data_IF_775382710020
#
_entry.id   IF_775382710020
#
_cell.length_a   1.000
_cell.length_b   1.000
_cell.length_c   1.000
_cell.angle_alpha   90.00
_cell.angle_beta   90.00
_cell.angle_gamma   90.00
#
_symmetry.space_group_name_H-M   'P 1'
#
loop_
_entity.id
_entity.type
_entity.pdbx_description
1 polymer ?
#
# COMPACT_ATOMS: atom_id res chain seq x y z
N UNK A 1 5.72 -21.98 17.86
CA UNK A 1 6.66 -20.28 17.19
C UNK A 1 5.30 -19.35 17.71
N UNK A 2 5.57 -18.33 18.10
CA UNK A 2 4.33 -16.67 18.50
C UNK A 2 4.50 -15.96 17.20
N UNK A 3 5.62 -15.38 16.87
CA UNK A 3 5.81 -15.03 15.26
C UNK A 3 7.16 -15.06 14.63
N UNK A 4 7.15 -14.50 13.38
CA UNK A 4 8.54 -13.89 12.51
C UNK A 4 8.61 -13.26 12.11
N UNK A 5 9.86 -12.63 11.53
CA UNK A 5 9.97 -11.99 10.62
C UNK A 5 10.99 -12.13 9.58
N UNK A 6 10.76 -12.29 7.68
CA UNK A 6 11.73 -13.28 7.29
C UNK A 6 11.81 -12.25 5.92
N UNK A 7 12.57 -11.04 5.67
CA UNK A 7 12.93 -10.09 4.27
C UNK A 7 14.15 -9.74 4.32
N UNK A 8 14.70 -8.73 2.87
CA UNK A 8 15.44 -8.41 3.00
C UNK A 8 16.05 -7.56 3.90
N UNK A 9 17.54 -7.05 3.83
CA UNK A 9 17.66 -5.87 4.70
C UNK A 9 17.61 -5.13 4.00
N UNK A 10 17.35 -3.27 4.62
CA UNK A 10 16.89 -2.83 3.45
C UNK A 10 18.64 -1.56 2.81
N UNK A 11 19.37 -2.06 3.26
CA UNK A 11 20.76 -1.02 2.82
C UNK A 11 21.45 -2.23 1.44
N UNK A 12 21.24 -3.63 2.60
CA UNK A 12 21.57 -4.55 1.60
C UNK A 12 21.10 -5.73 1.04
N UNK A 13 20.45 -5.54 0.04
CA UNK A 13 19.44 -7.00 -1.30
C UNK A 13 20.51 -8.08 -1.01
N UNK A 14 21.68 -8.22 -0.48
CA UNK A 14 22.35 -9.76 -0.36
C UNK A 14 22.31 -10.30 0.50
N UNK A 15 21.54 -9.58 2.31
CA UNK A 15 21.65 -9.99 3.18
C UNK A 15 19.88 -10.16 3.27
N UNK A 16 19.46 -11.31 3.92
CA UNK A 16 18.41 -11.79 4.75
C UNK A 16 18.26 -11.46 5.83
N UNK A 17 17.51 -10.30 6.73
CA UNK A 17 17.24 -10.40 7.67
C UNK A 17 16.10 -10.69 8.62
N UNK A 18 16.15 -11.29 10.17
CA UNK A 18 14.72 -11.46 10.02
C UNK A 18 14.91 -11.89 12.08
N UNK A 19 13.57 -12.21 12.62
CA UNK A 19 13.65 -13.15 13.98
C UNK A 19 12.49 -14.02 13.76
N UNK A 20 12.81 -15.07 14.69
CA UNK A 20 11.45 -15.98 15.47
C UNK A 20 11.56 -15.50 16.44
N UNK A 21 9.84 -15.75 17.51
CA UNK A 21 10.02 -15.18 18.54
C UNK A 21 9.20 -16.59 18.92
N UNK A 22 9.56 -17.49 20.37
CA UNK A 22 8.75 -18.18 20.98
C UNK A 22 7.61 -17.75 22.13
N UNK A 23 6.70 -18.41 22.23
CA UNK A 23 6.06 -17.96 23.75
C UNK A 23 5.85 -19.27 23.90
N UNK A 24 5.80 -19.54 25.43
CA UNK A 24 6.03 -20.57 26.39
C UNK A 24 6.63 -20.86 27.52
N UNK A 25 6.47 -21.87 28.19
CA UNK A 25 6.93 -22.24 29.21
C UNK A 25 8.65 -22.24 29.29
N UNK A 26 9.09 -22.70 28.14
CA UNK A 26 10.41 -22.74 27.97
C UNK A 26 10.69 -22.62 26.81
N UNK A 27 10.99 -21.17 26.79
CA UNK A 27 11.78 -20.24 25.70
C UNK A 27 13.21 -20.10 25.23
N UNK A 28 13.68 -20.20 26.64
CA UNK A 28 15.26 -19.74 25.99
C UNK A 28 15.70 -20.93 25.60
N UNK A 29 16.97 -20.84 24.92
CA UNK A 29 18.31 -21.97 24.73
C UNK A 29 17.52 -22.90 23.81
N UNK A 30 16.71 -22.84 23.36
CA UNK A 30 15.52 -23.50 22.22
C UNK A 30 16.34 -23.70 20.71
N UNK A 31 16.53 -24.64 20.63
CA UNK A 31 16.83 -24.40 18.82
C UNK A 31 15.47 -24.06 17.96
N UNK A 32 16.14 -23.51 17.30
CA UNK A 32 15.34 -22.77 15.72
C UNK A 32 16.70 -23.16 14.83
N UNK A 33 15.80 -23.90 14.15
CA UNK A 33 15.89 -24.17 12.82
C UNK A 33 15.27 -23.47 11.16
N UNK A 34 16.09 -22.97 10.51
CA UNK A 34 15.95 -21.63 9.42
C UNK A 34 16.33 -22.02 8.35
N UNK A 35 15.39 -22.79 7.49
CA UNK A 35 15.34 -23.23 6.04
C UNK A 35 14.69 -22.39 4.82
N UNK A 36 15.63 -22.33 4.03
CA UNK A 36 15.00 -22.04 2.51
C UNK A 36 15.72 -22.76 1.67
N UNK A 37 15.15 -24.15 1.35
CA UNK A 37 15.99 -24.80 0.01
C UNK A 37 16.28 -23.97 -1.12
N UNK A 38 15.37 -23.79 -2.01
CA UNK A 38 15.81 -23.11 -3.00
C UNK A 38 16.98 -21.73 -3.13
N UNK A 39 17.35 -21.41 -1.79
CA UNK A 39 18.55 -20.49 -1.64
C UNK A 39 19.74 -21.00 -1.10
N UNK A 40 19.79 -22.69 -0.51
CA UNK A 40 20.31 -23.28 0.08
C UNK A 40 20.42 -22.95 1.39
N UNK A 41 19.54 -22.22 1.60
CA UNK A 41 19.65 -21.88 3.16
C UNK A 41 19.66 -23.19 4.31
N UNK A 42 20.24 -23.45 5.24
CA UNK A 42 19.72 -24.69 6.83
C UNK A 42 20.67 -23.71 7.86
N UNK A 43 20.20 -22.87 8.24
CA UNK A 43 20.70 -22.56 9.76
C UNK A 43 20.00 -23.09 10.90
N UNK A 44 20.91 -23.14 11.83
CA UNK A 44 20.12 -23.48 13.35
C UNK A 44 20.72 -22.06 14.32
N UNK A 45 20.16 -21.68 15.43
CA UNK A 45 20.30 -20.83 16.33
C UNK A 45 19.61 -21.40 17.37
N UNK A 46 20.08 -20.59 18.70
CA UNK A 46 18.92 -20.75 20.42
C UNK A 46 18.50 -19.30 20.49
N UNK A 47 17.49 -19.64 20.89
CA UNK A 47 16.55 -18.27 21.44
C UNK A 47 17.41 -17.20 22.49
N UNK A 48 17.30 -16.40 22.85
CA UNK A 48 18.00 -15.84 23.77
C UNK A 48 16.82 -16.05 25.09
N UNK A 49 17.27 -15.49 25.98
CA UNK A 49 16.74 -15.33 27.87
C UNK A 49 14.61 -14.88 27.03
N UNK A 50 14.61 -14.36 26.23
CA UNK A 50 13.11 -13.55 25.98
C UNK A 50 12.39 -14.55 24.79
N UNK A 51 13.50 -15.68 24.29
CA UNK A 51 12.41 -16.66 23.32
C UNK A 51 12.68 -16.22 22.18
N UNK A 52 13.47 -14.79 21.77
CA UNK A 52 13.94 -14.26 20.43
C UNK A 52 15.35 -14.82 19.64
N UNK A 53 14.62 -15.39 18.45
CA UNK A 53 16.39 -15.36 17.77
C UNK A 53 15.89 -14.77 16.52
N UNK A 54 17.33 -13.50 16.71
CA UNK A 54 17.67 -12.48 15.64
C UNK A 54 18.81 -12.73 14.58
N UNK A 55 18.76 -13.29 13.36
CA UNK A 55 19.25 -13.36 12.61
C UNK A 55 19.96 -12.59 11.31
N UNK A 56 20.67 -12.59 10.66
CA UNK A 56 21.31 -12.30 9.29
C UNK A 56 21.48 -13.49 8.50
N UNK A 57 22.01 -13.69 7.28
CA UNK A 57 22.70 -14.29 6.67
C UNK A 57 22.84 -13.59 4.72
N UNK A 58 24.15 -14.08 4.00
CA UNK A 58 24.14 -13.62 2.90
C UNK A 58 23.80 -14.65 1.92
N UNK A 59 22.96 -14.16 1.43
CA UNK A 59 22.47 -15.32 0.25
C UNK A 59 23.36 -14.37 -1.66
N UNK A 60 23.34 -15.19 -2.21
CA UNK A 60 24.02 -14.55 -3.53
C UNK A 60 23.17 -15.32 -4.84
N UNK A 61 22.20 -16.01 -4.69
CA UNK A 61 21.00 -16.42 -5.70
C UNK A 61 19.54 -16.13 -5.85
N UNK A 62 19.37 -14.75 -4.95
CA UNK A 62 18.13 -14.51 -4.88
C UNK A 62 17.25 -13.90 -6.26
N UNK A 63 16.47 -14.56 -6.79
CA UNK A 63 15.71 -13.89 -7.18
C UNK A 63 14.63 -12.66 -6.67
N UNK A 64 14.80 -12.08 -7.35
CA UNK A 64 13.81 -11.13 -6.24
C UNK A 64 12.19 -10.62 -6.98
N UNK A 65 11.40 -10.70 -5.68
CA UNK A 65 10.22 -10.59 -6.58
C UNK A 65 10.05 -9.28 -7.58
N UNK A 66 8.98 -9.12 -7.93
CA UNK A 66 8.67 -7.68 -8.93
C UNK A 66 7.40 -8.44 -9.35
N UNK A 67 6.32 -7.35 -10.08
CA UNK A 67 5.16 -8.02 -11.13
C UNK A 67 5.01 -9.05 -11.98
N UNK A 68 6.29 -8.24 -12.31
CA UNK A 68 6.90 -9.86 -14.18
C UNK A 68 6.78 -11.08 -13.28
N UNK A 69 7.69 -10.90 -12.28
CA UNK A 69 8.56 -12.37 -11.69
C UNK A 69 8.32 -12.36 -10.12
N UNK A 70 7.13 -12.54 -10.00
CA UNK A 70 6.71 -13.30 -8.53
C UNK A 70 6.80 -14.28 -7.64
N UNK A 71 8.20 -14.43 -7.29
CA UNK A 71 9.25 -15.71 -7.06
C UNK A 71 9.16 -15.31 -5.64
N UNK A 72 8.32 -16.54 -5.00
CA UNK A 72 7.86 -16.45 -3.89
C UNK A 72 8.61 -18.14 -3.42
N UNK A 73 9.94 -17.75 -2.07
CA UNK A 73 10.13 -19.50 -1.74
C UNK A 73 9.65 -19.79 -0.09
N UNK A 74 9.73 -21.14 -0.57
CA UNK A 74 9.06 -22.07 0.92
C UNK A 74 10.29 -21.57 1.98
N UNK A 75 9.97 -20.78 2.99
CA UNK A 75 10.70 -20.39 4.29
C UNK A 75 9.95 -21.45 5.12
N UNK A 76 10.65 -22.58 5.71
CA UNK A 76 10.68 -23.46 6.83
C UNK A 76 11.03 -22.70 8.16
N UNK A 77 10.43 -22.77 9.70
CA UNK A 77 11.09 -22.61 10.47
C UNK A 77 10.19 -23.75 11.39
N UNK A 78 11.80 -24.25 12.13
CA UNK A 78 11.26 -25.66 12.66
C UNK A 78 11.78 -25.50 14.01
N UNK A 79 11.63 -25.85 15.28
CA UNK A 79 11.73 -26.01 16.67
C UNK A 79 12.04 -27.50 16.81
N UNK A 80 12.13 -27.88 18.02
CA UNK A 80 11.30 -29.47 18.47
C UNK A 80 9.79 -29.64 18.15
N UNK A 81 9.09 -28.76 18.91
CA UNK A 81 7.69 -28.91 19.18
C UNK A 81 6.90 -28.00 17.84
N UNK A 82 7.70 -27.91 17.00
CA UNK A 82 6.49 -27.11 16.15
C UNK A 82 7.09 -26.57 14.44
N UNK A 83 6.71 -26.70 13.88
CA UNK A 83 6.90 -26.10 12.22
C UNK A 83 5.71 -25.68 11.68
N UNK A 84 6.20 -24.37 11.46
CA UNK A 84 5.82 -23.38 10.28
C UNK A 84 6.50 -23.25 8.70
N UNK A 85 5.59 -23.33 7.86
CA UNK A 85 6.02 -22.91 6.20
C UNK A 85 5.14 -22.24 5.58
N UNK A 86 5.95 -20.74 5.47
CA UNK A 86 5.19 -19.26 4.33
C UNK A 86 6.05 -19.21 3.29
N UNK A 87 5.28 -18.73 2.56
CA UNK A 87 5.68 -18.85 1.01
C UNK A 87 5.77 -16.81 1.03
N UNK A 88 7.37 -16.18 1.10
CA UNK A 88 8.01 -15.00 1.09
C UNK A 88 8.42 -14.77 0.15
N UNK A 89 7.91 -13.34 -0.59
CA UNK A 89 9.21 -13.39 -1.72
C UNK A 89 10.01 -12.06 -1.29
N UNK A 90 11.34 -11.96 -2.01
CA UNK A 90 12.41 -10.88 -1.83
C UNK A 90 12.53 -9.63 -2.53
N UNK A 91 11.90 -8.64 -2.34
CA UNK A 91 12.11 -7.35 -2.89
C UNK A 91 12.92 -6.09 -2.18
N UNK A 92 13.44 -5.09 -2.60
CA UNK A 92 13.91 -3.96 -2.33
C UNK A 92 12.99 -2.57 -2.75
N UNK A 93 12.69 -1.99 -1.82
CA UNK A 93 11.93 -0.62 -2.45
C UNK A 93 12.05 0.35 -1.87
N UNK A 94 12.27 1.40 -2.74
CA UNK A 94 12.77 3.02 -1.99
C UNK A 94 12.21 3.78 -3.13
N UNK A 95 12.73 5.10 -2.50
CA UNK A 95 12.70 6.25 -3.13
C UNK A 95 14.04 7.31 -3.22
N UNK A 96 13.98 7.56 -4.77
CA UNK A 96 15.13 8.77 -5.08
C UNK A 96 15.02 9.24 -6.13
N UNK A 97 14.58 10.92 -5.18
CA UNK A 97 13.83 12.32 -5.24
C UNK A 97 12.58 11.68 -5.89
N UNK A 98 12.19 12.18 -7.25
CA UNK A 98 10.98 12.04 -7.26
C UNK A 98 10.61 10.68 -8.21
N UNK A 99 11.59 9.67 -7.77
CA UNK A 99 10.98 8.45 -8.42
C UNK A 99 10.89 7.32 -7.23
N UNK A 100 9.82 5.75 -7.52
CA UNK A 100 10.10 4.81 -6.74
C UNK A 100 10.58 3.75 -7.50
N UNK A 101 11.53 3.17 -6.56
CA UNK A 101 12.53 2.39 -7.15
C UNK A 101 12.25 0.91 -6.19
N UNK A 102 12.18 -0.05 -7.42
CA UNK A 102 11.70 -1.31 -7.42
C UNK A 102 12.92 -2.02 -7.36
N UNK A 103 13.76 -2.83 -6.47
CA UNK A 103 15.08 -4.01 -6.74
C UNK A 103 15.98 -3.09 -7.90
N UNK A 104 16.22 -1.90 -7.31
CA UNK A 104 16.73 -0.75 -7.63
C UNK A 104 16.37 -0.41 -9.48
N UNK A 105 15.00 -0.45 -9.76
CA UNK A 105 14.68 -0.44 -10.71
C UNK A 105 13.20 0.67 -10.82
N UNK A 106 13.68 2.22 -11.37
CA UNK A 106 12.54 2.90 -11.70
C UNK A 106 11.17 2.31 -11.80
N UNK A 107 9.77 2.58 -11.60
CA UNK A 107 8.65 1.86 -11.64
C UNK A 107 7.89 2.69 -11.96
N UNK A 108 6.61 2.82 -12.53
CA UNK A 108 5.51 3.36 -12.33
C UNK A 108 4.34 2.48 -11.75
N UNK A 109 3.57 2.91 -10.39
CA UNK A 109 2.32 1.91 -10.04
C UNK A 109 1.29 2.60 -11.26
N UNK A 110 1.17 1.61 -12.21
CA UNK A 110 -0.19 1.67 -12.88
C UNK A 110 -0.96 0.88 -12.16
N UNK A 111 -1.99 1.50 -10.69
CA UNK A 111 -2.64 0.70 -9.86
C UNK A 111 -4.21 1.03 -10.36
N UNK A 112 -5.33 0.39 -9.07
CA UNK A 112 -6.61 0.81 -9.03
C UNK A 112 -6.50 0.29 -7.79
N UNK A 113 -8.03 1.37 -7.23
CA UNK A 113 -8.29 1.17 -5.85
C UNK A 113 -9.36 0.02 -5.27
N UNK A 114 -9.54 -0.67 -4.66
CA UNK A 114 -9.88 -1.34 -4.61
C UNK A 114 -10.86 -1.77 -2.86
N UNK A 115 -12.13 -1.37 -2.76
CA UNK A 115 -12.84 -1.98 -1.24
C UNK A 115 -13.36 -3.57 -1.70
N UNK A 116 -12.75 -3.91 -0.21
CA UNK A 116 -12.96 -5.10 0.42
C UNK A 116 -14.47 -5.94 0.20
N UNK A 117 -15.22 -6.08 -1.04
CA UNK A 117 -16.26 -6.08 -1.38
C UNK A 117 -16.73 -7.22 -2.85
N UNK A 118 -17.35 -8.33 -2.71
CA UNK A 118 -17.34 -8.94 -3.83
C UNK A 118 -18.41 -8.55 -4.89
N UNK A 119 -18.51 -7.61 -5.70
CA UNK A 119 -19.43 -7.36 -6.95
C UNK A 119 -20.95 -8.21 -7.22
N UNK A 120 -20.58 -9.22 -7.79
CA UNK A 120 -21.40 -10.32 -8.09
C UNK A 120 -22.06 -11.41 -6.72
N UNK A 121 -21.75 -11.03 -5.73
CA UNK A 121 -22.24 -11.79 -4.70
C UNK A 121 -22.98 -10.78 -3.69
N UNK A 122 -22.13 -9.32 -3.76
CA UNK A 122 -22.82 -8.30 -3.38
C UNK A 122 -22.55 -8.50 -1.59
N UNK A 123 -21.64 -7.80 -1.12
CA UNK A 123 -20.77 -7.86 0.34
C UNK A 123 -19.80 -8.01 0.55
N UNK A 124 -18.86 -8.30 2.00
CA UNK A 124 -17.64 -8.19 2.17
C UNK A 124 -17.47 -9.53 1.68
N UNK A 125 -15.96 -9.01 0.17
CA UNK A 125 -15.37 -10.32 0.41
C UNK A 125 -14.18 -10.57 1.40
N UNK A 126 -14.13 -12.24 1.64
CA UNK A 126 -13.44 -12.66 2.50
C UNK A 126 -12.54 -14.21 2.18
N UNK A 127 -12.93 -14.40 0.71
CA UNK A 127 -12.27 -15.87 0.12
C UNK A 127 -11.34 -15.52 -0.50
N UNK A 128 -10.74 -16.83 -1.04
CA UNK A 128 -9.15 -16.73 -2.12
C UNK A 128 -9.82 -16.27 -3.28
N UNK A 129 -10.97 -17.20 -3.61
CA UNK A 129 -11.36 -16.93 -4.91
C UNK A 129 -12.33 -15.04 -4.98
N UNK A 130 -12.84 -14.55 -3.93
CA UNK A 130 -13.36 -12.87 -3.98
C UNK A 130 -11.79 -12.41 -4.44
N UNK A 131 -10.64 -12.43 -4.00
CA UNK A 131 -9.62 -12.26 -4.20
C UNK A 131 -8.99 -12.67 -5.46
N UNK A 132 -9.04 -13.66 -6.17
CA UNK A 132 -8.62 -14.04 -7.17
C UNK A 132 -9.60 -13.47 -8.22
N UNK A 133 -11.10 -13.19 -7.88
CA UNK A 133 -11.95 -12.27 -9.05
C UNK A 133 -11.69 -11.11 -9.20
N UNK A 134 -11.51 -10.00 -7.83
CA UNK A 134 -11.39 -8.69 -7.65
C UNK A 134 -9.57 -8.67 -8.67
N UNK A 135 -8.59 -9.32 -7.92
CA UNK A 135 -7.16 -9.13 -8.77
C UNK A 135 -7.06 -9.80 -9.71
N UNK A 136 -7.51 -10.27 -10.52
CA UNK A 136 -7.80 -10.94 -11.78
C UNK A 136 -8.53 -9.58 -12.63
N UNK A 137 -9.72 -9.17 -12.35
CA UNK A 137 -9.84 -7.65 -12.78
C UNK A 137 -8.93 -6.67 -13.18
N UNK A 138 -7.91 -6.34 -11.76
CA UNK A 138 -6.56 -5.81 -11.71
C UNK A 138 -5.78 -5.83 -12.68
N UNK A 139 -5.68 -7.39 -13.39
CA UNK A 139 -4.49 -7.78 -13.73
C UNK A 139 -5.12 -7.66 -15.17
N UNK A 140 -6.67 -7.70 -15.82
CA UNK A 140 -6.96 -7.27 -16.84
C UNK A 140 -7.18 -6.00 -17.18
N UNK A 141 -7.43 -5.26 -16.79
CA UNK A 141 -7.23 -3.80 -16.66
C UNK A 141 -5.75 -3.41 -16.75
N UNK A 142 -4.37 -4.01 -16.63
CA UNK A 142 -3.28 -3.79 -16.71
C UNK A 142 -2.42 -3.24 -15.32
N UNK A 143 -3.13 -3.56 -14.55
CA UNK A 143 -2.36 -2.90 -12.97
C UNK A 143 -0.94 -4.23 -12.59
N UNK A 144 -0.44 -3.52 -12.46
CA UNK A 144 0.66 -3.86 -11.10
C UNK A 144 1.25 -3.50 -9.95
N UNK A 145 -0.44 -2.90 -9.65
CA UNK A 145 -0.50 -1.84 -8.42
C UNK A 145 -2.09 -2.45 -8.06
N UNK A 146 -2.21 -2.50 -6.58
CA UNK A 146 -3.63 -2.05 -6.15
C UNK A 146 -3.38 -1.01 -4.42
N UNK A 147 -4.56 -0.44 -4.66
CA UNK A 147 -4.68 0.26 -3.25
C UNK A 147 -6.29 0.20 -2.63
N UNK A 148 -5.56 -0.85 -1.31
CA UNK A 148 -6.97 -1.78 -0.87
C UNK A 148 -7.42 -0.47 0.42
N UNK A 149 -8.13 -0.23 0.32
CA UNK A 149 -9.09 1.05 0.71
C UNK A 149 -10.15 0.47 1.58
N UNK A 150 -10.71 1.37 2.74
CA UNK A 150 -9.75 2.21 3.06
C UNK A 150 -9.26 1.89 4.62
N UNK A 151 -8.90 0.35 4.78
CA UNK A 151 -8.95 -0.44 5.88
C UNK A 151 -7.84 -1.43 5.68
N UNK A 152 -7.43 -2.63 6.51
CA UNK A 152 -6.68 -3.69 6.23
C UNK A 152 -8.04 -4.96 6.04
N UNK A 153 -7.73 -5.37 4.53
CA UNK A 153 -8.25 -6.10 3.72
C UNK A 153 -8.40 -7.85 4.29
N UNK A 154 -8.58 -8.69 4.24
CA UNK A 154 -8.37 -9.76 4.53
C UNK A 154 -7.31 -10.87 4.16
N UNK A 155 -6.44 -11.70 4.73
CA UNK A 155 -5.38 -11.86 4.70
C UNK A 155 -5.18 -12.68 2.92
N UNK A 156 -6.20 -13.34 2.43
CA UNK A 156 -6.67 -13.87 0.97
C UNK A 156 -6.21 -12.87 -0.19
N UNK A 157 -6.51 -11.31 -0.02
CA UNK A 157 -6.32 -10.15 -1.02
C UNK A 157 -4.76 -10.40 -0.94
N UNK A 158 -3.78 -10.30 -0.11
CA UNK A 158 -2.59 -9.82 0.22
C UNK A 158 -2.01 -10.72 -0.60
N UNK A 159 -1.90 -12.19 0.04
CA UNK A 159 -1.50 -13.44 0.05
C UNK A 159 -1.85 -13.76 -1.99
N UNK A 160 -3.04 -13.56 -2.46
CA UNK A 160 -3.14 -13.61 -4.37
C UNK A 160 -2.27 -12.38 -4.76
N UNK A 161 -2.26 -11.43 -4.02
CA UNK A 161 -1.13 -10.23 -4.78
C UNK A 161 0.07 -10.47 -4.88
N UNK A 162 0.73 -11.37 -3.68
CA UNK A 162 1.69 -11.98 -4.04
C UNK A 162 1.88 -12.64 -4.85
N UNK A 163 1.08 -13.37 -5.04
CA UNK A 163 1.53 -15.22 -6.05
C UNK A 163 1.27 -14.13 -7.29
N UNK A 164 0.53 -12.87 -7.91
CA UNK A 164 0.12 -12.42 -8.85
C UNK A 164 0.84 -11.81 -9.83
N UNK A 165 1.75 -11.27 -8.49
CA UNK A 165 2.75 -9.99 -8.99
C UNK A 165 2.43 -8.56 -8.77
N UNK A 166 1.21 -8.64 -7.98
CA UNK A 166 0.52 -7.12 -8.02
C UNK A 166 1.32 -6.27 -6.53
N UNK A 167 1.70 -5.15 -6.77
CA UNK A 167 2.24 -4.08 -5.52
C UNK A 167 0.86 -3.92 -4.85
N UNK A 168 0.90 -3.41 -3.86
CA UNK A 168 0.09 -3.04 -2.73
C UNK A 168 0.23 -2.21 -1.83
N UNK A 169 -0.46 -1.17 -1.23
CA UNK A 169 -1.12 -0.03 -0.60
C UNK A 169 -2.24 -0.79 0.38
N UNK A 170 -1.49 -0.86 1.67
CA UNK A 170 -2.64 -1.31 2.54
C UNK A 170 -3.00 0.32 3.62
N UNK A 171 -3.92 0.53 4.14
CA UNK A 171 -4.76 1.38 4.76
C UNK A 171 -5.15 1.46 5.66
N UNK A 172 -4.62 1.86 6.91
CA UNK A 172 -5.92 2.12 8.33
C UNK A 172 -7.22 2.88 8.37
N UNK A 173 -7.91 2.93 8.66
CA UNK A 173 -9.52 3.87 8.75
C UNK A 173 -8.94 4.62 9.70
N UNK A 174 -8.04 5.58 9.23
CA UNK A 174 -8.25 7.04 9.90
C UNK A 174 -8.27 7.88 8.84
N UNK A 175 -9.83 8.06 8.97
CA UNK A 175 -10.34 8.44 7.79
C UNK A 175 -11.41 9.84 8.01
N UNK A 176 -11.21 10.99 7.70
CA UNK A 176 -12.00 12.04 7.82
C UNK A 176 -11.48 12.93 8.85
N UNK A 177 -12.50 13.34 9.27
CA UNK A 177 -12.73 14.33 11.00
C UNK A 177 -12.85 13.05 12.56
N UNK A 178 -11.48 12.44 12.40
CA UNK A 178 -11.17 11.52 13.65
C UNK A 178 -11.14 12.51 14.62
N UNK A 179 -10.87 11.74 15.96
CA UNK A 179 -10.96 12.43 17.30
C UNK A 179 -9.14 13.14 17.32
N UNK A 180 -8.73 13.44 16.87
CA UNK A 180 -7.38 13.84 17.19
C UNK A 180 -6.61 13.98 18.65
N UNK A 181 -7.64 14.62 19.45
CA UNK A 181 -7.23 14.73 20.71
C UNK A 181 -7.28 13.90 21.86
N UNK A 182 -8.55 12.38 21.34
CA UNK A 182 -8.39 11.74 22.28
C UNK A 182 -7.92 11.01 22.22
N UNK A 183 -7.09 10.62 23.37
CA UNK A 183 -6.28 9.35 23.76
C UNK A 183 -6.66 7.65 22.62
N UNK A 184 -7.71 7.31 23.57
CA UNK A 184 -8.00 6.07 23.13
C UNK A 184 -8.65 6.27 21.57
N UNK A 185 -8.97 7.12 20.97
CA UNK A 185 -8.84 7.08 19.25
C UNK A 185 -7.67 6.79 18.96
N UNK A 186 -6.37 7.48 19.21
CA UNK A 186 -5.20 7.30 19.00
C UNK A 186 -4.55 6.40 19.55
N UNK A 187 -4.83 5.19 20.35
CA UNK A 187 -4.51 4.23 20.76
C UNK A 187 -5.20 3.02 19.40
N UNK A 188 -6.55 2.89 19.44
CA UNK A 188 -7.18 2.34 18.17
C UNK A 188 -6.16 2.27 17.13
N UNK A 189 -6.19 3.64 16.60
CA UNK A 189 -5.81 3.75 15.22
C UNK A 189 -4.30 2.95 15.33
N UNK A 190 -3.34 3.38 16.45
CA UNK A 190 -2.06 2.49 16.50
C UNK A 190 -2.16 0.86 16.59
N UNK A 191 -3.50 0.63 17.36
CA UNK A 191 -3.86 -0.84 17.85
C UNK A 191 -3.48 -1.52 15.74
N UNK A 192 -4.72 -0.62 15.14
CA UNK A 192 -5.13 -1.41 13.79
C UNK A 192 -3.99 -1.13 13.02
N UNK A 193 -3.05 -0.35 12.70
CA UNK A 193 -1.45 0.08 12.52
C UNK A 193 -0.28 -0.78 12.54
N UNK A 194 -0.70 -1.26 14.31
CA UNK A 194 0.33 -2.02 14.60
C UNK A 194 -0.12 -3.88 13.63
N UNK A 195 -1.10 -3.95 14.11
CA UNK A 195 -1.86 -5.24 13.98
C UNK A 195 -1.65 -5.80 12.17
N UNK A 196 -2.08 -5.00 11.68
CA UNK A 196 -1.94 -5.40 9.81
C UNK A 196 -0.27 -5.25 9.47
N UNK A 197 0.90 -4.27 9.91
CA UNK A 197 1.96 -4.35 9.81
C UNK A 197 2.53 -5.73 10.41
N UNK A 198 2.42 -6.03 11.74
CA UNK A 198 2.79 -7.33 12.17
C UNK A 198 1.84 -8.60 11.48
N UNK A 199 0.72 -8.49 10.30
CA UNK A 199 -0.16 -9.55 9.90
C UNK A 199 1.11 -9.61 8.47
N UNK A 200 0.99 -8.91 7.66
CA UNK A 200 1.75 -8.85 5.97
C UNK A 200 3.19 -8.37 6.31
N UNK A 201 4.16 -8.44 7.94
CA UNK A 201 5.28 -7.65 7.50
C UNK A 201 6.60 -8.33 6.24
N UNK A 202 5.94 -10.32 5.89
CA UNK A 202 6.48 -10.94 5.20
C UNK A 202 5.96 -10.60 3.44
N UNK A 203 5.45 -9.66 3.22
CA UNK A 203 4.38 -9.81 2.06
C UNK A 203 5.01 -9.25 1.25
N UNK A 204 5.69 -9.25 0.23
CA UNK A 204 6.62 -8.67 -0.66
C UNK A 204 5.95 -7.91 -1.60
N UNK A 205 4.75 -8.26 -2.00
CA UNK A 205 3.60 -7.17 -2.27
C UNK A 205 3.36 -6.10 -2.08
N UNK A 206 3.12 -6.03 -0.79
CA UNK A 206 2.64 -4.45 -0.06
C UNK A 206 4.08 -3.81 -0.03
N UNK A 207 4.04 -2.37 -0.57
CA UNK A 207 4.91 -1.31 -0.44
C UNK A 207 4.52 -0.07 0.06
N UNK A 208 3.99 0.12 0.39
CA UNK A 208 3.37 1.21 0.94
C UNK A 208 2.29 1.06 1.99
N UNK A 209 2.64 1.64 3.53
CA UNK A 209 2.02 1.65 4.72
C UNK A 209 0.82 2.95 4.36
N UNK A 210 -0.32 2.95 4.20
CA UNK A 210 -0.77 4.24 4.81
C UNK A 210 -1.28 4.71 6.09
N UNK A 211 -1.30 6.00 6.59
CA UNK A 211 -1.44 5.67 7.60
C UNK A 211 -3.10 6.75 8.06
N UNK A 212 -3.02 6.76 7.19
CA UNK A 212 -4.64 7.77 6.76
C UNK A 212 -4.91 8.42 5.60
N UNK A 213 -6.87 9.19 5.38
CA UNK A 213 -6.94 9.37 3.83
C UNK A 213 -8.05 10.77 4.20
N UNK A 214 -7.80 11.72 3.49
CA UNK A 214 -8.61 13.03 3.76
C UNK A 214 -8.89 13.60 4.70
N UNK A 215 -7.85 13.82 5.25
CA UNK A 215 -7.72 14.20 6.99
C UNK A 215 -7.28 15.85 6.83
N UNK A 216 -8.60 16.56 7.73
CA UNK A 216 -8.58 18.22 7.69
C UNK A 216 -6.94 18.51 8.32
N UNK A 217 -6.30 19.52 8.01
CA UNK A 217 -4.92 20.00 8.62
C UNK A 217 -5.53 20.83 10.20
N UNK A 218 -4.46 20.16 10.86
CA UNK A 218 -4.90 21.10 12.38
C UNK A 218 -3.54 20.29 13.39
N UNK A 219 -2.90 21.36 13.96
CA UNK A 219 -1.72 20.31 14.75
C UNK A 219 -1.64 19.13 15.57
N UNK A 220 -3.35 18.81 16.02
CA UNK A 220 -3.18 17.79 16.85
C UNK A 220 -3.51 16.61 15.69
N UNK A 221 -3.99 16.99 14.32
CA UNK A 221 -3.57 15.94 13.00
C UNK A 221 -2.32 15.30 13.05
N UNK A 222 -1.19 16.83 13.02
CA UNK A 222 -0.24 16.50 12.47
C UNK A 222 0.78 15.56 13.52
N UNK A 223 0.04 16.02 14.87
CA UNK A 223 1.00 15.12 16.30
C UNK A 223 0.42 13.77 15.87
N UNK A 224 -0.39 13.74 15.56
CA UNK A 224 -1.37 12.05 15.95
C UNK A 224 -0.64 11.19 14.52
N UNK A 225 -0.98 11.85 13.01
CA UNK A 225 -0.38 11.29 12.09
C UNK A 225 1.17 11.13 12.15
N UNK A 226 1.92 12.19 12.74
CA UNK A 226 3.30 11.85 12.65
C UNK A 226 3.70 10.31 13.83
N UNK A 227 3.11 10.39 15.00
CA UNK A 227 3.20 9.31 15.64
C UNK A 227 3.13 8.17 15.04
N UNK A 228 1.83 8.15 14.64
CA UNK A 228 1.64 6.39 13.62
C UNK A 228 2.66 6.40 12.65
N UNK A 229 3.39 7.24 12.19
CA UNK A 229 4.16 7.22 10.86
C UNK A 229 5.52 6.58 11.61
N UNK A 230 5.88 7.22 12.71
CA UNK A 230 7.47 6.78 13.74
C UNK A 230 6.90 5.45 13.97
N UNK A 231 6.03 5.52 14.36
CA UNK A 231 5.49 4.05 14.74
C UNK A 231 5.76 2.80 13.58
N UNK A 232 5.30 3.34 12.73
CA UNK A 232 5.02 2.39 11.17
C UNK A 232 6.86 1.97 10.94
N UNK A 233 7.39 3.53 11.04
CA UNK A 233 8.96 3.17 10.96
C UNK A 233 9.55 1.85 11.72
N UNK A 234 9.52 1.87 13.02
CA UNK A 234 9.80 1.46 14.04
C UNK A 234 9.58 -0.31 14.21
N UNK A 235 8.48 -0.29 13.60
CA UNK A 235 7.99 -1.78 13.21
C UNK A 235 8.41 -2.25 11.88
N UNK A 236 8.16 -1.58 10.86
CA UNK A 236 8.95 -1.89 9.42
C UNK A 236 9.75 -0.72 8.61
N UNK A 237 10.93 -1.22 8.09
CA UNK A 237 11.66 -0.05 7.77
C UNK A 237 12.14 -0.19 6.40
N UNK A 238 11.22 -1.42 5.87
CA UNK A 238 11.40 -1.95 4.87
C UNK A 238 10.62 -1.37 3.86
N UNK A 239 9.06 -0.90 4.13
CA UNK A 239 8.19 -0.07 3.13
C UNK A 239 8.11 1.01 3.47
N UNK A 240 7.33 1.80 2.20
CA UNK A 240 7.42 3.11 1.94
C UNK A 240 5.96 3.49 2.84
N UNK A 241 6.09 4.89 3.65
CA UNK A 241 4.95 5.79 4.32
C UNK A 241 4.21 6.37 3.11
N UNK A 242 3.33 6.32 3.30
CA UNK A 242 2.23 7.70 2.46
C UNK A 242 0.99 7.72 3.38
N UNK A 243 0.14 8.59 2.89
CA UNK A 243 -1.53 8.88 2.97
C UNK A 243 -1.87 9.91 1.80
N UNK A 244 -3.36 9.41 2.17
CA UNK A 244 -4.21 9.91 0.80
C UNK A 244 -4.21 11.64 1.45
N UNK A 245 -3.60 12.59 0.95
CA UNK A 245 -3.51 14.07 1.48
C UNK A 245 -4.37 14.81 0.51
N UNK A 246 -4.81 16.12 0.82
CA UNK A 246 -6.04 16.87 0.13
C UNK A 246 -5.36 17.69 -0.89
N UNK A 247 -6.05 18.29 -1.60
CA UNK A 247 -5.59 19.12 -2.81
C UNK A 247 -6.35 20.23 -2.22
N UNK A 248 -5.19 21.88 -2.77
CA UNK A 248 -5.65 22.94 -2.44
C UNK A 248 -5.31 23.64 -3.52
N UNK A 249 -5.56 25.09 -3.92
CA UNK A 249 -5.17 26.18 -4.46
C UNK A 249 -4.20 26.97 -4.11
N UNK A 250 -3.22 26.92 -5.67
CA UNK A 250 -2.16 27.91 -5.16
C UNK A 250 -2.16 29.17 -5.25
N UNK A 251 -2.01 29.87 -3.98
CA UNK A 251 -2.28 31.36 -4.52
C UNK A 251 -4.01 31.73 -5.06
N UNK A 252 -4.72 31.42 -4.14
CA UNK A 252 -6.23 31.06 -4.64
C UNK A 252 -6.44 30.92 -6.55
N UNK A 253 -5.65 31.04 -7.00
CA UNK A 253 -6.20 30.33 -8.48
C UNK A 253 -6.55 28.47 -8.85
N UNK A 254 -7.90 28.93 -8.73
CA UNK A 254 -8.71 27.79 -9.44
C UNK A 254 -8.59 26.69 -9.68
N UNK A 255 -7.19 26.80 -10.81
CA UNK A 255 -6.60 26.08 -11.86
C UNK A 255 -5.13 25.91 -11.76
N UNK A 256 -4.65 26.27 -10.29
CA UNK A 256 -3.28 26.38 -10.06
C UNK A 256 -3.52 25.30 -8.48
N UNK A 257 -3.17 24.06 -8.74
CA UNK A 257 -3.52 23.15 -7.60
C UNK A 257 -2.28 22.65 -7.08
N UNK A 258 -1.83 22.30 -5.78
CA UNK A 258 -0.99 22.27 -4.68
C UNK A 258 -1.54 21.59 -3.51
N UNK A 259 -0.53 21.05 -2.94
CA UNK A 259 -0.47 20.43 -1.41
C UNK A 259 0.01 21.39 -0.47
N UNK A 260 -0.68 21.33 0.45
CA UNK A 260 -0.42 22.58 1.90
C UNK A 260 -0.92 22.07 2.93
N UNK A 261 0.24 20.95 3.11
CA UNK A 261 0.11 20.21 4.11
C UNK A 261 1.24 19.67 4.23
N UNK A 262 1.55 19.96 6.05
CA UNK A 262 2.83 19.79 6.52
C UNK A 262 3.55 17.81 6.89
N UNK A 263 2.37 17.12 6.82
CA UNK A 263 2.57 15.90 6.32
C UNK A 263 3.01 15.54 5.31
N UNK A 264 3.13 16.00 4.32
CA UNK A 264 3.68 15.92 2.96
C UNK A 264 5.31 15.75 3.18
N UNK A 265 5.65 16.46 4.27
CA UNK A 265 7.49 15.81 4.76
C UNK A 265 7.91 15.05 5.56
N UNK A 266 6.42 14.47 6.07
CA UNK A 266 6.70 12.95 6.98
C UNK A 266 6.91 11.86 6.17
N UNK A 267 6.06 11.90 4.84
CA UNK A 267 5.74 10.79 4.36
C UNK A 267 6.86 10.38 3.47
N UNK A 268 7.27 8.89 2.81
CA UNK A 268 8.01 8.76 1.90
C UNK A 268 7.60 9.14 0.77
N UNK A 269 6.19 9.08 0.23
CA UNK A 269 5.27 9.25 -1.07
C UNK A 269 4.57 10.57 -1.22
N UNK A 270 4.62 11.20 -1.57
CA UNK A 270 3.27 12.41 -1.30
C UNK A 270 2.34 11.81 -2.53
N UNK A 271 0.92 11.83 -2.11
CA UNK A 271 -0.19 11.20 -2.43
C UNK A 271 -1.12 11.92 -2.22
N UNK A 272 -2.36 11.75 -2.69
CA UNK A 272 -3.41 13.08 -2.58
C UNK A 272 -4.49 12.56 -3.66
N UNK A 273 -5.69 12.80 -3.57
CA UNK A 273 -7.18 12.74 -4.08
C UNK A 273 -7.26 13.51 -5.03
N UNK A 274 -7.80 13.70 -6.06
CA UNK A 274 -8.26 14.79 -6.66
C UNK A 274 -9.13 14.39 -8.26
N UNK A 275 -10.68 14.98 -8.11
CA UNK A 275 -11.67 14.56 -8.61
C UNK A 275 -11.89 15.97 -9.56
N UNK A 276 -10.90 16.30 -10.56
CA UNK A 276 -10.73 17.59 -11.17
C UNK A 276 -11.77 16.93 -12.21
N UNK A 277 -13.13 17.54 -12.91
CA UNK A 277 -14.22 17.31 -13.37
C UNK A 277 -15.31 16.34 -13.40
N UNK A 278 -15.10 15.84 -12.15
CA UNK A 278 -16.36 15.46 -11.46
C UNK A 278 -16.72 16.31 -10.50
N UNK A 279 -15.95 15.86 -9.08
CA UNK A 279 -16.49 17.30 -7.95
C UNK A 279 -16.25 18.53 -8.44
N UNK A 280 -14.91 18.85 -8.99
CA UNK A 280 -14.53 20.28 -9.48
C UNK A 280 -14.13 20.30 -10.48
N UNK A 281 -15.56 20.69 -11.22
CA UNK A 281 -16.08 21.65 -12.21
C UNK A 281 -16.41 20.40 -13.27
N UNK A 282 -16.51 20.49 -14.78
CA UNK A 282 -16.50 19.62 -15.81
C UNK A 282 -15.22 19.13 -16.78
N UNK A 283 -15.24 17.72 -17.02
CA UNK A 283 -13.90 17.34 -17.83
C UNK A 283 -12.87 18.48 -18.79
N UNK A 284 -13.52 19.25 -19.10
CA UNK A 284 -12.97 20.30 -19.75
C UNK A 284 -11.57 21.17 -18.84
N UNK A 285 -12.35 21.18 -17.47
CA UNK A 285 -11.55 22.13 -16.81
C UNK A 285 -10.20 21.62 -16.13
N UNK A 286 -9.74 20.03 -16.50
CA UNK A 286 -8.80 19.30 -16.55
C UNK A 286 -7.48 19.77 -17.49
N UNK A 287 -8.01 20.28 -18.89
CA UNK A 287 -7.25 20.99 -20.06
C UNK A 287 -6.34 22.33 -19.32
N UNK A 288 -6.90 23.11 -18.15
CA UNK A 288 -6.88 24.23 -17.88
C UNK A 288 -5.96 23.79 -16.27
N UNK A 289 -6.05 22.76 -15.77
CA UNK A 289 -5.32 22.48 -14.58
C UNK A 289 -3.88 22.13 -14.33
N UNK A 290 -3.41 23.14 -14.08
CA UNK A 290 -1.74 22.45 -13.58
C UNK A 290 -1.46 22.46 -12.16
N UNK A 291 -0.48 21.96 -11.86
CA UNK A 291 -0.03 21.80 -10.51
C UNK A 291 1.15 22.31 -9.90
N UNK A 292 1.40 22.61 -8.97
CA UNK A 292 3.15 23.16 -8.37
C UNK A 292 3.30 22.75 -7.08
N UNK A 293 4.02 21.66 -7.12
CA UNK A 293 4.39 20.43 -5.91
C UNK A 293 5.86 20.87 -6.10
N UNK A 294 6.13 21.31 -4.86
CA UNK A 294 7.86 21.96 -4.98
C UNK A 294 8.54 20.93 -3.96
N UNK A 295 8.00 19.94 -2.95
CA UNK A 295 8.60 18.61 -2.12
C UNK A 295 9.13 17.74 -3.76
N UNK A 296 10.39 17.63 -3.17
CA UNK A 296 11.25 16.67 -4.10
C UNK A 296 10.88 15.42 -3.94
N UNK A 297 9.65 14.98 -4.46
CA UNK A 297 9.22 13.51 -3.81
C UNK A 297 8.35 12.34 -5.05
N UNK A 298 8.14 11.02 -5.39
CA UNK A 298 7.58 10.73 -6.19
C UNK A 298 5.92 11.02 -5.61
N UNK A 299 5.29 11.53 -6.62
CA UNK A 299 3.66 12.09 -6.58
C UNK A 299 2.89 10.33 -7.37
N UNK A 300 1.78 10.16 -5.98
CA UNK A 300 1.12 9.26 -6.53
C UNK A 300 -0.90 9.97 -6.47
N UNK A 301 -1.47 9.52 -7.74
CA UNK A 301 -2.82 10.19 -7.45
C UNK A 301 -3.67 8.93 -6.94
N UNK A 302 -3.53 8.90 -5.29
CA UNK A 302 -4.83 7.67 -4.52
C UNK A 302 -5.67 7.99 -5.09
N UNK A 303 -6.39 8.77 -5.98
CA UNK A 303 -7.75 8.85 -6.11
C UNK A 303 -8.27 10.02 -7.34
N UNK A 304 -9.16 9.45 -7.91
CA UNK A 304 -9.92 10.33 -8.92
C UNK A 304 -10.46 9.40 -10.44
N UNK A 305 -11.65 10.24 -11.07
CA UNK A 305 -12.35 9.27 -11.87
C UNK A 305 -13.57 9.94 -11.62
N UNK A 306 -15.23 9.51 -11.85
CA UNK A 306 -15.94 9.51 -11.79
C UNK A 306 -17.02 8.53 -12.42
N UNK A 307 -18.84 8.95 -11.93
CA UNK A 307 -19.64 7.75 -11.97
C UNK A 307 -20.17 7.74 -13.19
N UNK A 308 -20.34 5.94 -13.56
CA UNK A 308 -21.02 5.90 -15.11
C UNK A 308 -22.30 4.35 -14.50
N UNK A 309 -23.15 4.81 -15.03
CA UNK A 309 -23.62 3.26 -15.04
C UNK A 309 -23.95 2.78 -16.26
N UNK A 310 -23.23 1.08 -15.61
CA UNK A 310 -23.44 0.89 -17.18
C UNK A 310 -24.72 0.33 -17.66
N UNK A 311 -24.36 0.41 -19.60
CA UNK A 311 -25.15 0.86 -20.23
C UNK A 311 -26.42 1.80 -20.46
N UNK A 312 -25.70 2.74 -19.58
CA UNK A 312 -26.43 3.99 -19.73
C UNK A 312 -25.83 5.29 -20.83
N UNK A 313 -26.47 4.99 -21.85
CA UNK A 313 -25.41 5.90 -23.02
C UNK A 313 -26.28 7.36 -22.99
N UNK A 314 -25.12 8.17 -23.17
CA UNK A 314 -25.82 9.93 -23.51
C UNK A 314 -23.93 10.85 -24.28
N UNK A 315 -24.67 12.39 -24.36
CA UNK A 315 -23.54 12.61 -24.81
C UNK A 315 -22.72 13.06 -23.49
N UNK A 316 -21.15 13.19 -24.25
CA UNK A 316 -20.20 13.72 -23.31
C UNK A 316 -20.12 14.11 -22.18
N UNK A 317 -21.36 15.23 -21.72
CA UNK A 317 -21.55 16.14 -20.77
C UNK A 317 -22.66 15.80 -19.98
N UNK A 318 -23.47 14.58 -20.15
CA UNK A 318 -24.53 13.97 -19.36
C UNK A 318 -24.13 13.31 -18.20
N UNK A 319 -23.71 14.06 -17.11
CA UNK A 319 -23.48 12.73 -15.91
C UNK A 319 -24.04 11.69 -16.32
N UNK A 320 -22.76 10.59 -15.35
CA UNK A 320 -23.68 8.83 -15.21
C UNK A 320 -23.47 8.34 -16.96
N UNK A 321 -23.65 9.10 -17.55
CA UNK A 321 -22.88 7.95 -18.78
C UNK A 321 -21.68 7.67 -19.09
N UNK A 322 -21.86 6.69 -19.72
CA UNK A 322 -20.61 5.94 -20.67
C UNK A 322 -19.32 7.01 -20.75
N UNK A 323 -20.53 7.58 -21.86
CA UNK A 323 -19.16 8.58 -22.66
C UNK A 323 -19.01 9.68 -21.63
N UNK A 324 -19.85 10.46 -20.62
CA UNK A 324 -19.02 11.33 -19.74
C UNK A 324 -17.70 10.71 -18.96
N UNK A 325 -18.10 9.84 -18.66
CA UNK A 325 -16.86 8.75 -17.87
C UNK A 325 -15.54 8.74 -18.85
N UNK A 326 -15.36 8.01 -19.61
CA UNK A 326 -14.99 7.65 -20.51
C UNK A 326 -14.28 9.33 -20.95
N UNK A 327 -14.76 10.50 -21.43
CA UNK A 327 -14.62 11.98 -21.50
C UNK A 327 -13.83 11.97 -20.69
N UNK A 328 -14.16 11.96 -19.62
CA UNK A 328 -13.19 12.70 -17.82
C UNK A 328 -12.21 11.53 -17.70
N UNK A 329 -12.27 10.35 -18.32
CA UNK A 329 -10.37 9.64 -18.24
C UNK A 329 -9.78 10.12 -18.97
N UNK A 330 -10.09 10.05 -20.31
CA UNK A 330 -9.28 10.99 -21.12
C UNK A 330 -8.29 12.08 -21.09
N UNK A 331 -9.25 12.90 -20.85
CA UNK A 331 -8.65 14.29 -20.21
C UNK A 331 -7.98 14.30 -18.15
N UNK A 332 -8.04 13.58 -17.52
CA UNK A 332 -7.68 13.52 -16.20
C UNK A 332 -6.53 13.10 -16.73
N UNK A 333 -6.23 12.01 -17.42
CA UNK A 333 -4.92 11.20 -17.66
C UNK A 333 -3.95 12.36 -18.03
N UNK A 334 -4.62 13.03 -19.43
CA UNK A 334 -3.43 14.15 -20.38
C UNK A 334 -3.08 15.14 -18.86
N UNK A 335 -3.91 15.27 -17.90
CA UNK A 335 -3.99 16.61 -17.02
C UNK A 335 -2.73 16.17 -15.99
N UNK A 336 -2.50 14.91 -15.35
CA UNK A 336 -1.83 13.90 -14.66
C UNK A 336 -0.15 13.82 -15.30
N UNK A 337 -0.12 13.58 -17.19
CA UNK A 337 0.54 13.61 -17.54
C UNK A 337 1.82 14.63 -17.49
N UNK A 338 1.35 15.78 -17.30
CA UNK A 338 1.72 17.10 -16.86
C UNK A 338 2.53 17.47 -15.92
N UNK A 339 2.23 16.38 -14.43
CA UNK A 339 2.95 16.13 -13.71
C UNK A 339 4.25 15.61 -13.56
N UNK A 340 5.70 16.44 -13.71
CA UNK A 340 6.49 15.46 -13.75
C UNK A 340 7.23 14.95 -12.38
N UNK A 341 6.96 15.07 -11.58
CA UNK A 341 7.00 13.82 -10.43
C UNK A 341 5.97 12.79 -10.34
N UNK A 342 4.90 12.37 -10.89
CA UNK A 342 4.23 11.41 -10.88
C UNK A 342 4.87 10.35 -11.43
N UNK A 343 4.84 9.05 -10.41
CA UNK A 343 5.19 7.78 -10.32
C UNK A 343 3.88 6.67 -10.17
N UNK A 344 2.87 7.00 -10.02
CA UNK A 344 1.85 6.27 -9.99
C UNK A 344 0.40 6.70 -9.45
N UNK A 345 -0.85 6.48 -9.91
CA UNK A 345 -2.24 6.48 -10.01
C UNK A 345 -3.06 5.16 -9.48
N UNK A 346 -3.89 5.08 -8.76
CA UNK A 346 -5.09 4.46 -8.57
C UNK A 346 -6.70 4.71 -8.52
N UNK A 347 -7.05 5.42 -9.41
CA UNK A 347 -8.41 5.62 -9.64
C UNK A 347 -9.30 5.15 -8.82
N UNK A 348 -10.18 5.48 -8.21
CA UNK A 348 -11.44 5.59 -7.40
C UNK A 348 -12.49 5.13 -8.79
N UNK A 349 -12.97 4.00 -8.61
CA UNK A 349 -12.17 2.51 -8.44
C UNK A 349 -12.73 1.59 -8.92
N UNK A 350 -12.13 -0.04 -9.00
CA UNK A 350 -12.29 -1.43 -9.88
C UNK A 350 -13.69 -1.41 -9.85
N UNK A 351 -14.23 -1.31 -9.07
CA UNK A 351 -15.91 -2.06 -9.06
C UNK A 351 -16.50 -1.29 -8.22
N UNK A 352 -17.72 -1.21 -8.99
CA UNK A 352 -19.18 -0.50 -8.04
C UNK A 352 -19.51 -0.82 -6.98
N UNK A 353 -19.56 -0.13 -5.45
CA UNK A 353 -19.48 -1.00 -4.35
C UNK A 353 -20.41 -0.31 -3.66
N UNK A 354 -21.29 -1.03 -2.66
CA UNK A 354 -22.30 0.04 -1.62
C UNK A 354 -21.68 1.15 -1.10
N UNK A 355 -22.23 2.43 -0.76
CA UNK A 355 -22.19 3.53 -0.69
C UNK A 355 -23.47 3.55 0.61
N UNK A 356 -23.31 3.76 2.29
CA UNK A 356 -24.59 4.12 3.29
C UNK A 356 -24.95 5.52 3.11
N UNK A 357 -24.76 6.23 1.97
CA UNK A 357 -25.36 7.44 1.46
C UNK A 357 -25.87 7.96 0.33
#
# INVERSE_FOLDING_TARGET
MQDYFVQLDKENSKIVKGFVKLKGNEISNNEVEIRIPDLGVNKKFKTDKKGVVEFNFETTNVNYWSPENPTLYNVELKTSEDQVNDLIGFRSIKTEGTSILLNDKKIFLKGISIHEENPIRGGRAYSKEDAELLLGWAKELGCNFVRLAHYPHNENMIRIADKLGILVWEEIPVYWTIDWENKETYQNALNQLSEVISRDKNRAATIIWSVSNETPNSDARFTFLSNLAQTARQLDQTRLISSALEVSNFDNDPNLKTIHDPFAAVVDVLSFNAYVGWYDGLPDKCKKVNWKIDIDKPVIISEFGGGAKYGFHADSLTRWSEEYQEYLYKENIKMFERLPQLSGMTPWILTDFRSPR
#
